data_IF_492020866983
#
_entry.id   IF_492020866983
#
_cell.length_a   1.000
_cell.length_b   1.000
_cell.length_c   1.000
_cell.angle_alpha   90.00
_cell.angle_beta   90.00
_cell.angle_gamma   90.00
#
_symmetry.space_group_name_H-M   'P 1'
#
loop_
_entity.id
_entity.type
_entity.pdbx_description
1 polymer ?
#
# COMPACT_ATOMS: atom_id res chain seq x y z
N UNK A 1 26.27 0.50 -24.50
CA UNK A 1 26.29 -0.69 -23.38
C UNK A 1 25.43 -1.73 -23.84
N UNK A 2 25.44 -2.80 -23.74
CA UNK A 2 24.14 -3.68 -24.46
C UNK A 2 23.17 -3.79 -23.31
N UNK A 3 21.80 -3.85 -24.46
CA UNK A 3 20.79 -3.79 -23.74
C UNK A 3 20.11 -4.86 -23.15
N UNK A 4 20.44 -5.76 -23.20
CA UNK A 4 20.96 -7.35 -23.24
C UNK A 4 20.74 -7.43 -21.14
N UNK A 5 21.43 -6.67 -20.07
CA UNK A 5 21.16 -6.83 -18.44
C UNK A 5 20.08 -6.63 -18.38
N UNK A 6 19.15 -5.31 -18.70
CA UNK A 6 18.33 -5.24 -18.27
C UNK A 6 16.81 -5.75 -18.60
N UNK A 7 16.81 -6.36 -20.37
CA UNK A 7 15.98 -7.43 -20.22
C UNK A 7 15.80 -8.30 -19.70
N UNK A 8 17.02 -8.97 -18.87
CA UNK A 8 16.64 -9.93 -17.97
C UNK A 8 16.49 -10.01 -16.72
N UNK A 9 17.05 -8.66 -16.33
CA UNK A 9 16.08 -8.14 -14.45
C UNK A 9 15.23 -7.87 -15.01
N UNK A 10 14.40 -7.04 -15.62
CA UNK A 10 12.64 -6.56 -15.72
C UNK A 10 11.84 -7.66 -15.94
N UNK A 11 12.40 -8.41 -16.35
CA UNK A 11 11.45 -10.14 -17.54
C UNK A 11 11.82 -11.06 -16.64
N UNK A 12 12.83 -10.47 -15.12
CA UNK A 12 13.04 -11.84 -14.52
C UNK A 12 11.94 -12.18 -13.60
N UNK A 13 11.75 -13.58 -13.19
CA UNK A 13 11.03 -14.37 -12.40
C UNK A 13 9.91 -13.37 -11.38
N UNK A 14 10.93 -13.01 -10.43
CA UNK A 14 10.86 -12.38 -8.85
C UNK A 14 10.01 -10.98 -9.48
N UNK A 15 10.01 -10.37 -10.35
CA UNK A 15 9.64 -9.22 -11.03
C UNK A 15 8.29 -9.36 -11.62
N UNK A 16 8.70 -10.03 -12.48
CA UNK A 16 7.34 -10.56 -12.97
C UNK A 16 6.09 -11.38 -11.85
N UNK A 17 6.42 -11.97 -11.15
CA UNK A 17 5.56 -12.38 -9.75
C UNK A 17 5.36 -11.12 -9.04
N UNK A 18 6.35 -9.95 -8.73
CA UNK A 18 5.84 -9.24 -8.09
C UNK A 18 4.90 -8.06 -8.67
N UNK A 19 5.18 -8.17 -10.09
CA UNK A 19 3.85 -7.25 -11.04
C UNK A 19 3.04 -8.02 -10.68
N UNK A 20 2.39 -8.57 -11.03
CA UNK A 20 1.61 -9.70 -10.76
C UNK A 20 0.80 -9.47 -9.43
N UNK A 21 1.68 -9.89 -8.25
CA UNK A 21 0.90 -9.82 -6.94
C UNK A 21 0.73 -8.19 -6.49
N UNK A 22 1.32 -7.11 -7.16
CA UNK A 22 1.09 -5.93 -6.64
C UNK A 22 -0.27 -5.14 -7.92
N UNK A 23 -0.12 -6.09 -9.07
CA UNK A 23 -1.11 -5.23 -9.64
C UNK A 23 -2.71 -6.22 -9.41
N UNK A 24 -2.82 -7.13 -8.76
CA UNK A 24 -3.82 -8.07 -7.86
C UNK A 24 -3.87 -7.18 -6.45
N UNK A 25 -2.94 -6.39 -6.11
CA UNK A 25 -3.41 -5.68 -4.82
C UNK A 25 -4.27 -4.42 -5.40
N UNK A 26 -3.54 -3.81 -6.17
CA UNK A 26 -4.31 -2.19 -6.98
C UNK A 26 -5.53 -2.62 -7.16
N UNK A 27 -6.00 -3.56 -8.11
CA UNK A 27 -7.11 -4.27 -8.37
C UNK A 27 -8.23 -4.28 -7.24
N UNK A 28 -7.65 -5.11 -6.01
CA UNK A 28 -8.41 -5.64 -4.75
C UNK A 28 -9.04 -4.18 -4.23
N UNK A 29 -8.09 -3.29 -4.18
CA UNK A 29 -8.21 -2.07 -3.62
C UNK A 29 -9.27 -0.91 -4.07
N UNK A 30 -9.14 -0.80 -5.65
CA UNK A 30 -9.97 -0.51 -6.24
C UNK A 30 -11.55 -1.26 -6.24
N UNK A 31 -11.29 -2.57 -6.27
CA UNK A 31 -12.80 -2.66 -5.71
C UNK A 31 -13.25 -3.14 -4.61
N UNK A 32 -12.88 -2.09 -3.49
CA UNK A 32 -13.18 -1.83 -2.08
C UNK A 32 -14.95 -2.05 -1.40
N UNK A 33 -15.40 -1.42 -2.29
CA UNK A 33 -17.03 -0.99 -2.14
C UNK A 33 -17.46 -2.37 -2.54
N UNK A 34 -17.18 -3.83 -3.10
CA UNK A 34 -17.41 -5.08 -3.31
C UNK A 34 -17.78 -5.88 -2.29
N UNK A 35 -16.72 -5.27 -1.59
CA UNK A 35 -16.73 -6.47 -0.26
C UNK A 35 -17.37 -6.12 1.39
N UNK A 36 -17.97 -6.91 1.71
CA UNK A 36 -18.16 -6.58 3.09
C UNK A 36 -17.07 -6.45 3.65
N UNK A 37 -16.57 -5.58 4.73
CA UNK A 37 -15.94 -5.33 5.50
C UNK A 37 -14.72 -6.32 6.54
N UNK A 38 -15.47 -7.48 6.78
CA UNK A 38 -14.80 -8.59 7.56
C UNK A 38 -14.27 -9.19 6.25
N UNK A 39 -14.82 -9.75 5.44
CA UNK A 39 -14.20 -10.25 3.85
C UNK A 39 -12.86 -9.68 3.07
N UNK A 40 -13.31 -8.02 3.40
CA UNK A 40 -12.16 -7.41 2.72
C UNK A 40 -11.15 -7.52 3.80
N UNK A 41 -11.17 -7.12 5.03
CA UNK A 41 -9.89 -7.26 6.34
C UNK A 41 -9.35 -8.34 5.75
N UNK A 42 -10.01 -9.67 6.19
CA UNK A 42 -9.33 -11.00 6.07
C UNK A 42 -8.74 -11.57 4.71
N UNK A 43 -9.00 -10.99 3.37
CA UNK A 43 -8.30 -10.64 2.25
C UNK A 43 -7.37 -10.22 2.39
N UNK A 44 -7.15 -9.05 2.93
CA UNK A 44 -5.87 -7.86 3.00
C UNK A 44 -4.96 -8.52 4.04
N UNK A 45 -5.30 -9.20 4.60
CA UNK A 45 -4.64 -9.67 5.98
C UNK A 45 -3.88 -10.91 5.45
N UNK A 46 -4.51 -11.62 4.21
CA UNK A 46 -3.45 -12.96 3.32
C UNK A 46 -2.44 -12.14 2.15
N UNK A 47 -3.10 -10.95 1.91
CA UNK A 47 -2.78 -10.17 0.38
C UNK A 47 -1.05 -9.95 0.76
N UNK A 48 -0.99 -8.75 2.06
CA UNK A 48 -0.11 -7.91 2.75
C UNK A 48 1.24 -8.78 3.33
N UNK A 49 1.23 -10.25 3.92
CA UNK A 49 2.32 -10.75 3.98
C UNK A 49 3.32 -11.77 2.50
N UNK A 50 2.06 -11.53 1.47
CA UNK A 50 2.23 -12.05 0.23
C UNK A 50 2.95 -10.83 -0.88
N UNK A 51 2.96 -9.57 -0.65
CA UNK A 51 3.19 -8.45 -0.96
C UNK A 51 4.49 -8.19 -0.86
N UNK A 52 4.52 -8.22 0.63
CA UNK A 52 5.72 -8.00 1.75
C UNK A 52 6.75 -9.07 1.03
N UNK A 53 6.50 -9.97 1.26
CA UNK A 53 7.85 -11.16 0.47
C UNK A 53 8.16 -10.89 -0.66
N UNK A 54 6.93 -10.76 -1.84
CA UNK A 54 7.37 -10.64 -3.18
C UNK A 54 8.24 -9.43 -3.61
N UNK A 55 7.60 -8.50 -2.67
CA UNK A 55 8.72 -7.01 -2.68
C UNK A 55 10.16 -7.06 -2.39
N UNK A 56 10.13 -7.95 -0.94
CA UNK A 56 11.30 -7.74 -0.65
C UNK A 56 12.59 -9.04 -1.49
N UNK A 57 12.11 -9.86 -2.85
CA UNK A 57 12.73 -10.72 -3.29
C UNK A 57 13.06 -9.49 -4.52
N UNK A 58 12.41 -8.34 -4.72
CA UNK A 58 13.18 -7.84 -6.23
C UNK A 58 14.61 -7.66 -6.20
N UNK A 59 15.15 -8.01 -6.97
CA UNK A 59 16.29 -7.55 -7.49
C UNK A 59 16.95 -6.00 -7.33
N UNK A 60 18.28 -6.01 -7.16
CA UNK A 60 18.58 -4.35 -6.96
C UNK A 60 18.41 -4.42 -8.65
N UNK A 61 18.82 -2.74 -9.18
CA UNK A 61 18.61 -2.30 -10.03
C UNK A 61 19.49 -0.91 -9.66
N UNK A 62 19.76 -0.52 -10.98
CA UNK A 62 20.73 1.16 -10.50
C UNK A 62 19.61 1.89 -11.67
N UNK A 63 19.51 3.12 -11.03
CA UNK A 63 18.70 4.54 -11.96
C UNK A 63 19.24 4.63 -13.61
N UNK A 64 19.00 4.31 -14.31
CA UNK A 64 19.09 4.73 -15.86
C UNK A 64 19.03 5.93 -16.52
N UNK A 65 17.88 6.52 -16.13
CA UNK A 65 16.97 8.00 -16.47
C UNK A 65 17.59 8.85 -15.61
N UNK A 66 18.72 9.03 -15.33
CA UNK A 66 20.07 9.53 -14.46
C UNK A 66 19.64 11.23 -14.09
N UNK A 67 18.53 12.17 -15.09
CA UNK A 67 18.07 13.47 -14.13
C UNK A 67 16.83 13.68 -13.77
N UNK A 68 16.04 12.78 -13.98
CA UNK A 68 14.20 13.06 -14.44
C UNK A 68 13.53 11.92 -13.12
N UNK A 69 12.89 12.28 -11.88
CA UNK A 69 12.44 11.08 -11.31
C UNK A 69 11.37 10.59 -11.87
N UNK A 70 11.15 9.52 -11.78
CA UNK A 70 10.13 8.57 -12.78
C UNK A 70 8.69 9.38 -12.52
N UNK A 71 7.73 9.18 -13.69
CA UNK A 71 6.58 9.44 -14.10
C UNK A 71 5.41 9.29 -13.04
N UNK A 72 4.99 9.85 -12.24
CA UNK A 72 3.57 9.61 -11.30
C UNK A 72 2.34 9.69 -12.09
N UNK A 73 1.60 8.89 -12.06
CA UNK A 73 0.89 8.87 -12.86
C UNK A 73 -0.88 8.78 -12.00
N UNK A 74 -0.37 8.72 -10.03
CA UNK A 74 -1.74 8.64 -9.57
C UNK A 74 -2.10 10.53 -9.18
N UNK A 75 -2.75 10.67 -9.17
CA UNK A 75 -2.86 12.50 -8.86
C UNK A 75 -3.27 12.56 -7.51
N UNK A 76 -3.52 13.55 -6.66
CA UNK A 76 -3.51 13.66 -5.61
C UNK A 76 -5.28 13.77 -5.86
N UNK A 77 -6.07 13.98 -6.60
CA UNK A 77 -7.31 13.34 -6.65
C UNK A 77 -7.49 11.95 -6.40
N UNK A 78 -6.70 11.32 -7.40
CA UNK A 78 -6.90 9.68 -7.64
C UNK A 78 -6.70 9.03 -5.94
N UNK A 79 -5.55 9.36 -5.93
CA UNK A 79 -5.37 9.33 -4.13
C UNK A 79 -6.40 9.80 -2.94
N UNK A 80 -6.85 10.53 -3.24
CA UNK A 80 -7.80 11.03 -1.85
C UNK A 80 -9.14 9.91 -2.23
N UNK A 81 -9.57 10.07 -3.52
CA UNK A 81 -10.61 9.08 -4.22
C UNK A 81 -10.74 7.38 -3.17
N UNK A 82 -9.35 7.27 -3.48
CA UNK A 82 -8.83 5.68 -2.53
C UNK A 82 -9.20 5.59 -1.35
N UNK A 83 -8.33 6.83 -0.68
CA UNK A 83 -8.64 6.90 0.84
C UNK A 83 -9.87 7.29 1.46
N UNK A 84 -10.53 7.63 1.08
CA UNK A 84 -11.95 7.71 1.24
C UNK A 84 -12.37 6.38 1.48
N UNK A 85 -12.88 6.34 0.28
CA UNK A 85 -13.57 4.22 0.23
C UNK A 85 -12.88 3.60 1.02
N UNK A 86 -11.47 3.95 1.66
CA UNK A 86 -11.22 2.96 2.42
C UNK A 86 -11.27 3.80 4.10
N UNK A 87 -11.13 4.95 4.42
CA UNK A 87 -11.40 4.86 5.25
C UNK A 87 -13.40 4.61 5.60
N UNK A 88 -13.96 5.07 4.84
CA UNK A 88 -15.16 4.44 4.71
C UNK A 88 -15.43 2.69 5.07
N UNK A 89 -14.74 2.11 4.49
CA UNK A 89 -15.02 0.86 4.62
C UNK A 89 -14.03 0.64 5.67
N UNK A 90 -13.27 0.94 6.63
CA UNK A 90 -13.18 0.75 8.35
C UNK A 90 -13.70 1.63 9.00
N UNK A 91 -14.42 2.55 9.09
CA UNK A 91 -14.91 3.39 9.83
C UNK A 91 -14.38 3.40 11.25
N UNK A 92 -15.14 2.69 12.18
CA UNK A 92 -14.15 3.54 13.64
C UNK A 92 -13.00 1.81 13.74
N UNK A 93 -12.70 1.50 12.98
CA UNK A 93 -11.46 0.50 13.20
C UNK A 93 -10.52 0.94 12.33
N UNK A 94 -10.39 2.17 11.83
CA UNK A 94 -9.55 2.84 10.89
C UNK A 94 -7.98 2.82 11.72
N UNK A 95 -8.15 3.83 12.84
CA UNK A 95 -7.44 4.41 14.05
C UNK A 95 -7.08 3.28 14.69
N UNK A 96 -5.39 3.25 14.73
CA UNK A 96 -4.33 2.25 15.37
C UNK A 96 -3.20 2.79 16.37
N UNK A 97 -2.48 2.20 17.04
CA UNK A 97 -1.34 3.34 17.31
C UNK A 97 0.21 2.29 17.30
N UNK A 98 0.65 2.72 16.55
CA UNK A 98 2.27 2.29 16.13
C UNK A 98 2.96 2.45 16.88
N UNK A 99 3.71 1.20 16.88
CA UNK A 99 4.76 0.47 17.96
C UNK A 99 5.92 0.91 17.77
N UNK A 100 6.70 1.03 16.26
CA UNK A 100 7.76 1.21 16.11
C UNK A 100 8.20 2.56 15.26
N UNK A 101 7.87 3.34 15.58
CA UNK A 101 7.89 4.88 15.24
C UNK A 101 8.65 5.01 15.91
N UNK A 102 9.89 5.48 14.64
CA UNK A 102 11.62 5.93 15.45
C UNK A 102 11.51 7.30 16.55
N UNK A 103 10.91 8.00 16.73
CA UNK A 103 10.40 8.86 17.56
C UNK A 103 9.62 9.03 18.64
N UNK A 104 9.14 7.22 19.03
CA UNK A 104 8.57 6.92 19.79
C UNK A 104 9.03 7.54 21.34
N UNK A 105 10.35 6.90 21.20
CA UNK A 105 11.46 7.23 22.29
C UNK A 105 11.63 8.86 22.31
N UNK A 106 11.39 9.80 22.04
CA UNK A 106 11.87 11.30 21.83
C UNK A 106 10.50 11.72 22.24
N UNK A 107 9.01 11.23 22.22
CA UNK A 107 7.32 11.01 22.86
C UNK A 107 7.11 10.26 23.98
N UNK A 108 6.40 11.22 24.88
CA UNK A 108 5.71 10.10 26.14
C UNK A 108 4.10 9.44 24.75
N UNK A 109 4.21 10.04 24.39
CA UNK A 109 2.98 9.77 23.82
C UNK A 109 2.77 8.56 22.37
N UNK A 110 1.97 8.05 22.47
CA UNK A 110 1.95 6.80 21.24
C UNK A 110 1.36 7.66 19.96
N UNK A 111 2.11 6.98 18.99
CA UNK A 111 1.88 7.90 17.40
C UNK A 111 0.13 7.32 16.72
N UNK A 112 -0.74 8.08 16.46
CA UNK A 112 -2.17 7.62 16.27
C UNK A 112 -1.45 7.37 14.61
N UNK A 113 -2.21 5.88 14.09
CA UNK A 113 -1.88 6.34 12.37
C UNK A 113 -3.17 5.61 11.99
N UNK A 114 -3.95 5.28 10.42
CA UNK A 114 -4.67 4.76 10.24
C UNK A 114 -4.32 3.69 9.10
N UNK A 115 -5.30 2.75 9.24
CA UNK A 115 -5.06 1.38 7.97
C UNK A 115 -5.20 1.90 6.69
N UNK A 116 -6.18 2.95 6.50
CA UNK A 116 -6.48 3.50 5.21
C UNK A 116 -5.72 4.61 4.27
N UNK A 117 -5.04 5.10 5.41
CA UNK A 117 -3.85 5.67 4.75
C UNK A 117 -2.51 4.98 4.65
N UNK A 118 -1.94 3.83 5.45
CA UNK A 118 -0.82 2.96 5.06
C UNK A 118 -1.57 2.54 3.63
N UNK A 119 -2.81 1.43 3.32
CA UNK A 119 -3.46 1.35 2.49
C UNK A 119 -3.05 2.10 1.19
N UNK A 120 -3.31 3.29 1.27
CA UNK A 120 -3.48 4.13 0.25
C UNK A 120 -2.23 4.73 -0.66
N UNK A 121 -0.99 4.60 0.70
CA UNK A 121 0.15 5.04 0.33
C UNK A 121 0.89 4.25 -0.37
N UNK A 122 0.50 2.28 -0.16
CA UNK A 122 1.33 1.04 -0.67
C UNK A 122 0.73 1.50 -2.19
N UNK A 123 -0.83 1.77 -2.11
CA UNK A 123 -1.40 1.57 -3.29
C UNK A 123 -0.94 2.50 -4.17
N UNK A 124 -0.39 4.19 -3.82
CA UNK A 124 -0.02 4.91 -4.99
C UNK A 124 1.02 4.28 -5.15
N UNK A 125 2.07 3.94 -4.67
CA UNK A 125 3.37 3.56 -5.41
C UNK A 125 3.49 2.14 -5.75
N UNK A 126 2.38 1.45 -5.64
CA UNK A 126 2.38 -0.20 -6.52
C UNK A 126 1.80 0.19 -8.25
N UNK A 127 0.88 1.17 -7.58
CA UNK A 127 -0.26 1.53 -8.77
C UNK A 127 0.88 3.05 -9.75
N UNK A 128 1.93 3.21 -9.61
CA UNK A 128 2.68 3.80 -10.45
C UNK A 128 3.72 3.08 -10.34
N UNK A 129 4.24 2.53 -10.05
CA UNK A 129 5.32 0.95 -10.70
C UNK A 129 4.46 0.67 -11.91
N UNK A 130 3.02 -0.09 -11.65
CA UNK A 130 2.66 -0.92 -12.44
C UNK A 130 2.06 0.10 -13.96
N UNK A 131 1.69 1.16 -13.90
CA UNK A 131 1.65 1.84 -14.75
C UNK A 131 2.95 2.32 -15.62
N UNK A 132 4.13 2.51 -14.82
CA UNK A 132 5.18 2.86 -15.85
C UNK A 132 5.72 1.41 -16.16
N UNK A 133 5.75 0.55 -15.43
CA UNK A 133 5.99 -0.97 -16.11
C UNK A 133 5.16 -1.28 -17.28
N UNK A 134 3.57 -0.90 -17.53
CA UNK A 134 3.03 -1.39 -18.48
C UNK A 134 3.42 -0.17 -19.81
N UNK A 135 4.39 0.65 -19.72
CA UNK A 135 4.74 1.29 -21.09
C UNK A 135 5.78 0.37 -22.18
N UNK A 136 6.54 -0.49 -21.34
CA UNK A 136 7.43 -1.81 -21.78
C UNK A 136 8.53 -1.08 -22.24
N UNK A 137 8.85 0.08 -22.34
CA UNK A 137 10.66 0.39 -22.32
C UNK A 137 11.50 -0.24 -21.53
N UNK A 138 12.65 -0.82 -21.80
CA UNK A 138 13.47 -1.75 -20.56
C UNK A 138 13.68 0.00 -19.87
N UNK A 139 14.23 0.94 -20.11
CA UNK A 139 14.45 1.96 -19.47
C UNK A 139 13.79 2.27 -18.22
N UNK A 140 12.36 2.49 -18.46
CA UNK A 140 11.41 2.77 -17.97
C UNK A 140 10.74 1.78 -17.15
N UNK A 141 10.86 0.60 -17.32
CA UNK A 141 10.50 -0.46 -16.43
C UNK A 141 11.78 -0.87 -15.73
N UNK A 142 12.99 -0.58 -15.78
CA UNK A 142 13.91 -0.44 -14.78
C UNK A 142 14.23 0.63 -13.86
N UNK A 143 14.18 1.53 -14.40
CA UNK A 143 13.50 3.17 -13.52
C UNK A 143 12.29 2.52 -12.46
N UNK A 144 11.33 2.32 -13.22
CA UNK A 144 10.02 1.76 -12.10
C UNK A 144 10.51 0.96 -10.76
N UNK A 145 10.59 0.06 -11.22
CA UNK A 145 11.99 -1.09 -10.48
C UNK A 145 12.60 -0.42 -9.73
N UNK A 146 13.72 0.22 -10.07
CA UNK A 146 14.21 0.85 -8.69
C UNK A 146 13.35 1.85 -7.68
N UNK A 147 12.45 2.40 -8.38
CA UNK A 147 11.89 3.38 -7.29
C UNK A 147 10.86 2.72 -6.47
N UNK A 148 10.43 1.61 -6.93
CA UNK A 148 9.20 0.97 -6.33
C UNK A 148 9.74 0.05 -5.16
N UNK A 149 11.30 -0.66 -5.70
CA UNK A 149 12.14 -1.28 -4.64
C UNK A 149 12.49 -0.02 -3.38
N UNK A 150 12.87 1.12 -3.78
CA UNK A 150 13.60 1.99 -3.07
C UNK A 150 12.44 2.56 -2.10
N UNK A 151 11.54 2.78 -2.58
CA UNK A 151 9.74 3.05 -1.59
C UNK A 151 9.76 1.82 -0.96
N UNK A 152 9.57 0.94 -1.21
CA UNK A 152 9.88 -0.32 -0.08
C UNK A 152 10.47 -0.31 0.70
N UNK A 153 12.00 -0.40 0.34
CA UNK A 153 13.10 0.24 1.48
C UNK A 153 12.91 0.93 2.41
N UNK A 154 12.85 1.93 2.24
CA UNK A 154 12.78 3.90 3.21
C UNK A 154 11.23 4.08 3.40
N UNK A 155 9.85 3.25 2.71
CA UNK A 155 8.60 4.31 3.07
C UNK A 155 7.73 2.99 3.37
N UNK A 156 7.10 2.30 1.82
CA UNK A 156 6.20 1.65 2.24
C UNK A 156 6.05 0.25 2.34
N UNK A 157 6.94 -0.12 2.49
CA UNK A 157 7.28 -1.30 3.20
C UNK A 157 6.88 -1.28 4.96
N UNK A 158 7.70 -0.36 5.72
CA UNK A 158 7.20 0.03 7.03
C UNK A 158 5.60 0.11 7.05
N UNK A 159 4.94 0.90 6.16
CA UNK A 159 3.26 1.04 6.81
C UNK A 159 2.29 -0.10 6.07
N UNK A 160 3.50 -1.48 5.35
CA UNK A 160 2.66 -2.65 5.12
C UNK A 160 3.06 -3.23 6.29
N UNK A 161 3.74 -3.25 7.14
CA UNK A 161 4.34 -4.22 8.16
C UNK A 161 3.38 -3.65 9.61
N UNK A 162 3.22 -2.30 9.32
CA UNK A 162 2.15 -1.42 10.65
C UNK A 162 0.80 -2.02 10.08
N UNK A 163 0.45 -1.61 8.95
CA UNK A 163 -0.99 -2.06 8.87
C UNK A 163 -1.58 -3.59 8.83
N UNK A 164 -0.62 -4.25 8.62
CA UNK A 164 -0.53 -6.20 8.80
C UNK A 164 -0.39 -5.98 10.19
N UNK A 165 -0.46 -5.54 11.56
CA UNK A 165 0.00 -6.03 12.47
C UNK A 165 -1.79 -5.07 12.83
N UNK A 166 -2.06 -4.08 12.44
CA UNK A 166 -3.41 -3.46 12.82
C UNK A 166 -4.72 -4.52 12.30
N UNK A 167 -4.23 -5.21 11.15
CA UNK A 167 -5.43 -5.96 10.49
C UNK A 167 -5.26 -7.23 11.06
N UNK A 168 -3.88 -7.87 11.60
CA UNK A 168 -3.98 -8.74 12.09
C UNK A 168 -5.20 -8.76 13.74
N UNK A 169 -4.95 -7.61 14.12
CA UNK A 169 -5.59 -7.36 15.44
C UNK A 169 -7.41 -7.51 15.34
N UNK A 170 -7.40 -6.67 14.12
CA UNK A 170 -9.16 -6.68 13.66
C UNK A 170 -9.55 -8.28 13.53
N UNK A 171 -8.37 -9.17 12.74
CA UNK A 171 -9.03 -10.69 12.62
C UNK A 171 -9.04 -11.38 13.46
N UNK A 172 -8.20 -11.17 14.64
CA UNK A 172 -8.24 -12.40 15.42
C UNK A 172 -8.02 -11.68 17.13
N UNK A 173 -8.80 -10.48 17.09
CA UNK A 173 -8.52 -9.95 18.67
C UNK A 173 -10.10 -10.14 18.62
N UNK A 174 -10.49 -9.35 19.68
CA UNK A 174 -12.20 -9.33 20.31
C UNK A 174 -12.86 -8.14 20.00
N UNK A 175 -12.68 -7.40 18.66
CA UNK A 175 -13.23 -6.54 17.72
C UNK A 175 -14.50 -7.26 17.15
N UNK A 176 -15.91 -7.13 16.89
CA UNK A 176 -16.80 -7.61 15.98
C UNK A 176 -16.75 -6.44 14.94
N UNK A 177 -15.71 -6.73 13.72
CA UNK A 177 -15.65 -5.83 12.25
C UNK A 177 -16.95 -6.06 11.69
N UNK A 178 -18.09 -6.78 12.42
CA UNK A 178 -19.54 -6.73 11.30
C UNK A 178 -20.34 -5.67 12.13
N UNK A 179 -19.65 -5.23 13.24
CA UNK A 179 -20.78 -4.40 13.75
C UNK A 179 -20.43 -3.30 13.26
N UNK A 180 -22.42 -2.58 13.37
CA UNK A 180 -22.49 -1.33 12.13
C UNK A 180 -21.67 -0.36 12.96
N UNK A 181 -21.13 0.86 12.12
CA UNK A 181 -20.16 2.28 12.88
C UNK A 181 -21.33 2.45 13.64
N UNK A 182 -20.77 3.25 15.03
CA UNK A 182 -21.68 4.23 15.95
C UNK A 182 -21.61 5.37 14.75
N UNK A 183 -23.24 5.66 14.41
CA UNK A 183 -23.68 7.00 14.02
C UNK A 183 -23.48 7.88 15.14
N UNK A 184 -22.86 8.59 14.74
CA UNK A 184 -22.22 10.26 15.69
C UNK A 184 -24.19 10.40 15.70
N UNK A 185 -24.80 10.43 16.31
CA UNK A 185 -26.17 11.58 15.96
C UNK A 185 -25.60 12.63 16.36
N UNK A 186 -25.71 13.63 15.77
CA UNK A 186 -25.27 15.32 15.51
C UNK A 186 -26.82 15.39 16.57
N UNK A 187 -25.90 15.83 17.79
CA UNK A 187 -27.04 16.75 18.55
C UNK A 187 -27.37 18.14 18.15
N UNK A 188 -28.55 18.20 17.12
CA UNK A 188 -28.69 19.39 16.82
C UNK A 188 -29.43 19.62 18.45
N UNK A 189 -29.08 20.65 19.12
CA UNK A 189 -29.77 21.07 20.04
C UNK A 189 -30.58 22.27 19.32
N UNK A 190 -31.91 22.21 19.05
CA UNK A 190 -32.71 23.10 19.10
C UNK A 190 -32.89 24.13 20.10
N UNK A 191 -32.53 25.31 20.22
CA UNK A 191 -32.93 26.55 20.62
C UNK A 191 -33.55 27.25 19.87
#
# INVERSE_FOLDING_TARGET
MSKEPFSELVYSKNVIEFATVANEFCSFIEAVEQFQRKDFVTRLQKLFPLLYLKAALLPESDLEMSDEAPEKFISEEDYNYILHRLEVKFGQFDAYYEVFDPSIHLTEAAVEANISENIADIYQDLKDFILAYRIGTLEVMNDALWECRNNFEQFWGQRLVNGLRAIHNLVYGEADIDEQDIQTEAYENEE
#
